data_IF_326213489060
#
_entry.id   IF_326213489060
#
_cell.length_a   1.000
_cell.length_b   1.000
_cell.length_c   1.000
_cell.angle_alpha   90.00
_cell.angle_beta   90.00
_cell.angle_gamma   90.00
#
_symmetry.space_group_name_H-M   'P 1'
#
loop_
_entity.id
_entity.type
_entity.pdbx_description
1 polymer ?
#
# COMPACT_ATOMS: atom_id res chain seq x y z
N UNK A 1 -20.82 16.54 -8.86
CA UNK A 1 -21.17 15.21 -8.81
C UNK A 1 -21.01 14.15 -8.12
N UNK A 2 -22.67 13.68 -8.25
CA UNK A 2 -22.26 12.83 -6.69
C UNK A 2 -21.41 11.61 -7.22
N UNK A 3 -20.85 11.58 -8.28
CA UNK A 3 -19.42 10.63 -8.46
C UNK A 3 -18.40 11.11 -7.81
N UNK A 4 -18.14 12.04 -7.33
CA UNK A 4 -17.15 12.54 -6.76
C UNK A 4 -16.49 11.83 -5.48
N UNK A 5 -17.74 10.87 -4.77
CA UNK A 5 -17.57 10.21 -3.75
C UNK A 5 -18.05 8.62 -3.88
N UNK A 6 -17.36 8.35 -3.36
CA UNK A 6 -18.12 6.88 -3.08
C UNK A 6 -18.97 6.20 -2.46
N UNK A 7 -19.80 5.71 -2.81
CA UNK A 7 -20.85 5.19 -2.03
C UNK A 7 -20.57 4.77 -0.51
N UNK A 8 -20.98 4.85 1.10
CA UNK A 8 -20.82 4.38 2.48
C UNK A 8 -20.85 2.72 1.99
N UNK A 9 -21.52 2.36 1.45
CA UNK A 9 -21.60 0.64 1.28
C UNK A 9 -19.96 0.21 0.58
N UNK A 10 -19.34 0.95 -0.34
CA UNK A 10 -18.04 0.74 -1.00
C UNK A 10 -17.14 1.31 -0.13
N UNK A 11 -17.18 2.47 0.48
CA UNK A 11 -16.22 2.77 1.40
C UNK A 11 -15.98 2.00 2.44
N UNK A 12 -16.71 1.26 3.15
CA UNK A 12 -17.08 0.17 4.61
C UNK A 12 -15.95 -0.97 3.96
N UNK A 13 -16.85 -1.32 2.32
CA UNK A 13 -16.08 -2.80 2.30
C UNK A 13 -14.18 -2.51 1.99
N UNK A 14 -14.16 -0.87 1.47
CA UNK A 14 -12.72 -0.80 1.21
C UNK A 14 -11.96 -0.71 2.52
N UNK A 15 -12.25 -0.53 3.10
CA UNK A 15 -11.93 -0.70 5.07
C UNK A 15 -11.79 -1.75 5.61
N UNK A 16 -12.70 -2.33 4.96
CA UNK A 16 -12.18 -3.79 5.90
C UNK A 16 -11.23 -4.64 5.07
N UNK A 17 -11.63 -4.40 3.51
CA UNK A 17 -10.17 -5.15 2.63
C UNK A 17 -8.75 -4.10 2.79
N UNK A 18 -8.77 -3.51 3.11
CA UNK A 18 -7.47 -2.77 3.20
C UNK A 18 -7.46 -1.68 4.69
N UNK A 19 -7.27 -2.90 5.45
CA UNK A 19 -7.13 -2.40 6.80
C UNK A 19 -5.52 -1.82 6.67
N UNK A 20 -5.58 -1.49 7.98
CA UNK A 20 -4.22 -0.69 8.74
C UNK A 20 -2.91 -1.65 8.93
N UNK A 21 -2.25 -1.65 8.51
CA UNK A 21 -0.98 -2.34 7.82
C UNK A 21 -0.99 -3.74 6.55
N UNK A 22 -1.91 -2.97 5.61
CA UNK A 22 -1.99 -4.12 4.64
C UNK A 22 -1.10 -3.33 3.80
N UNK A 23 -0.19 -4.20 3.07
CA UNK A 23 0.67 -4.25 2.26
C UNK A 23 0.37 -4.18 0.73
N UNK A 24 0.45 -3.05 0.13
CA UNK A 24 0.08 -2.90 -0.98
C UNK A 24 1.47 -2.41 -2.42
N UNK A 25 1.06 -2.48 -3.52
CA UNK A 25 1.95 -2.11 -4.70
C UNK A 25 1.09 -1.31 -5.46
N UNK A 26 1.65 -0.28 -5.76
CA UNK A 26 0.90 0.39 -7.00
C UNK A 26 0.98 0.54 -8.28
N UNK A 27 0.46 0.39 -9.33
CA UNK A 27 0.93 -0.08 -10.63
C UNK A 27 0.62 0.77 -11.61
N UNK A 28 -0.22 1.88 -11.49
CA UNK A 28 -0.40 3.33 -12.16
C UNK A 28 -1.12 3.90 -11.21
N UNK A 29 -0.63 5.16 -11.63
CA UNK A 29 -1.21 6.57 -10.51
C UNK A 29 -1.55 7.53 -11.65
N UNK A 30 -2.58 8.12 -11.25
CA UNK A 30 -2.51 9.28 -12.70
C UNK A 30 -2.60 10.54 -12.27
N UNK A 31 -1.11 10.36 -11.88
CA UNK A 31 -1.28 12.54 -11.12
C UNK A 31 0.45 12.53 -11.60
N UNK A 32 0.11 14.14 -11.79
CA UNK A 32 1.66 14.52 -12.62
C UNK A 32 2.70 14.41 -10.90
N UNK A 33 2.38 14.40 -9.53
CA UNK A 33 3.36 13.83 -8.55
C UNK A 33 3.43 12.75 -7.92
N UNK A 34 3.16 11.69 -9.03
CA UNK A 34 2.63 10.22 -8.90
C UNK A 34 4.06 9.34 -8.25
N UNK A 35 3.70 8.52 -7.55
CA UNK A 35 4.61 7.72 -7.17
C UNK A 35 5.06 6.76 -8.09
N UNK A 36 5.76 6.01 -8.58
CA UNK A 36 6.39 5.48 -9.27
C UNK A 36 5.62 4.28 -9.31
N UNK A 37 5.19 3.53 -10.92
CA UNK A 37 4.79 1.98 -10.69
C UNK A 37 5.77 1.32 -9.68
N UNK A 38 5.48 0.34 -9.47
CA UNK A 38 6.02 -0.59 -8.34
C UNK A 38 6.32 -0.73 -7.17
N UNK A 39 5.87 0.96 -6.41
CA UNK A 39 6.74 1.24 -5.60
C UNK A 39 5.43 0.59 -4.66
N UNK A 40 5.82 -0.16 -3.60
CA UNK A 40 5.47 -0.82 -1.81
C UNK A 40 5.17 0.29 -1.31
N UNK A 41 4.02 0.18 -0.77
CA UNK A 41 3.50 1.05 0.82
C UNK A 41 2.67 -0.01 1.74
N UNK A 42 2.76 0.59 2.86
CA UNK A 42 1.66 -0.05 3.92
C UNK A 42 0.38 0.81 3.88
N UNK A 43 -0.80 0.43 4.12
CA UNK A 43 -1.89 1.37 4.59
C UNK A 43 -2.05 1.80 5.89
N UNK A 44 -2.55 3.26 5.95
CA UNK A 44 -2.42 3.32 6.89
C UNK A 44 -4.01 3.65 7.79
N UNK A 45 -4.75 4.16 6.65
CA UNK A 45 -6.52 4.27 6.83
C UNK A 45 -7.09 4.49 5.29
N UNK A 46 -7.76 4.00 5.30
CA UNK A 46 -9.12 4.25 4.42
C UNK A 46 -10.35 5.51 4.69
N UNK A 47 -10.50 6.36 4.06
CA UNK A 47 -10.98 7.75 4.31
C UNK A 47 -12.37 8.14 4.30
N UNK A 48 -13.16 8.77 4.51
CA UNK A 48 -15.00 8.13 4.26
C UNK A 48 -14.65 8.50 2.87
N UNK A 49 -13.97 9.77 2.00
CA UNK A 49 -14.32 9.58 0.60
C UNK A 49 -13.77 8.35 0.17
N UNK A 50 -13.16 7.53 0.57
CA UNK A 50 -12.92 6.16 -0.29
C UNK A 50 -11.25 6.07 -0.85
N UNK A 51 -10.42 7.35 -0.12
CA UNK A 51 -9.41 7.21 -1.09
C UNK A 51 -8.70 6.36 0.29
N UNK A 52 -7.50 5.85 -0.22
CA UNK A 52 -6.50 5.02 0.33
C UNK A 52 -5.48 5.64 0.82
N UNK A 53 -4.87 5.61 1.91
CA UNK A 53 -3.91 6.71 2.45
C UNK A 53 -2.64 6.06 3.02
N UNK A 54 -1.71 5.59 1.95
CA UNK A 54 -0.88 4.80 2.18
C UNK A 54 0.62 5.52 2.91
N UNK A 55 1.32 4.58 3.73
CA UNK A 55 2.83 4.99 3.59
C UNK A 55 3.93 4.16 2.71
N UNK A 56 4.14 5.17 2.10
CA UNK A 56 4.83 4.20 0.72
C UNK A 56 6.30 4.10 1.12
N UNK A 57 7.26 3.05 0.56
CA UNK A 57 8.30 2.60 1.37
C UNK A 57 8.97 3.82 0.84
N UNK A 58 8.91 4.42 -0.16
CA UNK A 58 10.27 5.60 -0.48
C UNK A 58 9.50 6.95 0.49
N UNK A 59 8.69 6.95 1.49
CA UNK A 59 8.86 7.92 2.41
C UNK A 59 7.58 8.94 1.95
N UNK A 60 6.70 8.95 0.88
CA UNK A 60 5.84 9.34 0.07
C UNK A 60 4.63 9.30 0.82
N UNK A 61 3.55 9.79 0.96
CA UNK A 61 2.19 9.85 1.77
C UNK A 61 0.76 10.09 0.65
N UNK A 62 1.35 10.33 -0.63
CA UNK A 62 0.46 10.68 -1.84
C UNK A 62 -1.04 9.31 -1.79
N UNK A 63 -2.06 10.03 -1.44
CA UNK A 63 -3.07 9.17 -1.44
C UNK A 63 -3.84 8.33 -2.85
N UNK A 64 -4.20 7.25 -2.33
CA UNK A 64 -4.86 6.47 -3.80
C UNK A 64 -6.39 6.42 -4.11
N UNK A 65 -6.50 7.39 -5.15
CA UNK A 65 -8.13 7.27 -5.45
C UNK A 65 -8.66 6.08 -6.35
N UNK A 66 -8.89 4.83 -5.67
CA UNK A 66 -9.29 3.64 -6.21
C UNK A 66 -9.94 3.76 -7.68
N UNK A 67 -10.65 4.93 -8.12
CA UNK A 67 -11.32 5.03 -9.06
C UNK A 67 -10.55 5.62 -10.34
N UNK A 68 -9.16 6.23 -10.51
CA UNK A 68 -8.49 6.66 -11.24
C UNK A 68 -6.88 5.68 -11.27
N UNK A 69 -6.76 5.23 -9.57
CA UNK A 69 -5.36 4.72 -10.12
C UNK A 69 -5.19 3.32 -9.67
N UNK A 70 -4.62 2.73 -9.77
CA UNK A 70 -4.26 1.37 -10.27
C UNK A 70 -3.52 0.98 -9.30
N UNK A 71 -3.68 -0.17 -8.14
CA UNK A 71 -2.74 -1.02 -6.70
C UNK A 71 -3.60 -2.26 -6.37
N UNK A 72 -2.85 -3.30 -6.07
CA UNK A 72 -3.17 -4.23 -5.24
C UNK A 72 -2.76 -4.82 -4.19
N UNK A 73 -2.84 -5.33 -3.63
CA UNK A 73 -2.12 -6.24 -2.22
C UNK A 73 -1.05 -7.25 -2.99
N UNK A 74 0.05 -7.11 -1.49
CA UNK A 74 0.99 -7.65 -1.87
C UNK A 74 0.13 -9.35 -2.06
N UNK A 75 1.12 -10.11 -2.90
CA UNK A 75 0.32 -11.76 -2.55
C UNK A 75 1.52 -12.55 -1.88
N UNK A 76 1.04 -13.17 -0.82
CA UNK A 76 1.55 -13.71 0.00
C UNK A 76 2.64 -14.29 -0.57
N UNK A 77 3.19 -14.65 -1.36
CA UNK A 77 4.79 -14.88 -1.91
C UNK A 77 5.18 -13.93 -1.54
N UNK A 78 5.24 -12.33 -2.24
CA UNK A 78 5.64 -10.89 -1.83
C UNK A 78 6.42 -10.80 -0.81
N UNK A 79 5.23 -11.49 0.31
CA UNK A 79 5.03 -10.70 1.62
C UNK A 79 5.68 -11.66 2.19
N UNK A 80 6.10 -13.32 1.90
CA UNK A 80 7.08 -13.99 2.42
C UNK A 80 8.70 -13.16 2.13
N UNK A 81 8.37 -12.92 0.71
CA UNK A 81 10.06 -12.55 0.30
C UNK A 81 10.50 -11.46 1.24
N UNK A 82 9.65 -10.10 0.92
CA UNK A 82 9.94 -9.11 2.14
C UNK A 82 10.33 -9.75 3.40
N UNK A 83 9.70 -10.80 4.21
CA UNK A 83 10.23 -11.16 5.44
C UNK A 83 11.65 -11.89 5.22
N UNK A 84 11.55 -12.91 4.65
CA UNK A 84 13.04 -13.15 4.58
C UNK A 84 13.89 -12.39 4.06
N UNK A 85 13.81 -11.11 3.10
CA UNK A 85 14.88 -10.55 3.02
C UNK A 85 15.57 -9.93 4.46
N UNK A 86 14.69 -9.39 4.94
CA UNK A 86 14.61 -8.90 6.25
C UNK A 86 15.39 -9.11 8.13
N UNK A 87 14.84 -10.98 7.91
CA UNK A 87 15.20 -11.57 8.31
C UNK A 87 16.77 -12.43 8.26
N UNK A 88 17.00 -12.30 6.83
CA UNK A 88 18.22 -12.66 5.92
C UNK A 88 19.37 -11.61 6.41
N UNK A 89 19.02 -10.25 6.21
CA UNK A 89 19.49 -9.15 6.80
C UNK A 89 20.06 -9.70 8.27
N UNK A 90 18.95 -9.69 8.83
CA UNK A 90 19.59 -10.04 10.57
C UNK A 90 20.13 -10.90 10.29
N UNK A 91 20.01 -11.99 10.18
CA UNK A 91 20.69 -13.52 10.06
C UNK A 91 22.54 -13.32 9.76
N UNK A 92 22.85 -12.45 8.65
CA UNK A 92 24.07 -11.82 8.39
C UNK A 92 24.66 -11.18 9.20
N UNK A 93 23.83 -9.84 9.99
CA UNK A 93 24.45 -9.35 11.54
C UNK A 93 24.92 -10.28 12.08
N UNK A 94 24.16 -11.57 12.31
CA UNK A 94 24.44 -12.18 13.69
C UNK A 94 25.99 -13.34 13.41
N UNK A 95 25.68 -13.39 12.12
CA UNK A 95 27.04 -14.49 12.14
C UNK A 95 28.29 -13.30 12.00
N UNK A 96 28.07 -12.07 11.76
CA UNK A 96 28.99 -11.70 11.79
C UNK A 96 30.09 -11.41 13.02
N UNK A 97 28.85 -11.39 14.50
CA UNK A 97 29.63 -11.22 15.84
C UNK A 97 29.60 -12.58 16.17
N UNK A 98 29.39 -13.08 15.47
CA UNK A 98 30.03 -14.50 16.01
C UNK A 98 31.85 -14.77 15.74
#
# INVERSE_FOLDING_TARGET
MANQFMPEKEVLKLKQEYPHGTRIVLTHMDDKWAVPPGTRGTVEHVDDAGQIHPKWDNGRTLAIVPQVDSFRKLTEQELCEEQQLTHQNQGEQQWQTI
#
